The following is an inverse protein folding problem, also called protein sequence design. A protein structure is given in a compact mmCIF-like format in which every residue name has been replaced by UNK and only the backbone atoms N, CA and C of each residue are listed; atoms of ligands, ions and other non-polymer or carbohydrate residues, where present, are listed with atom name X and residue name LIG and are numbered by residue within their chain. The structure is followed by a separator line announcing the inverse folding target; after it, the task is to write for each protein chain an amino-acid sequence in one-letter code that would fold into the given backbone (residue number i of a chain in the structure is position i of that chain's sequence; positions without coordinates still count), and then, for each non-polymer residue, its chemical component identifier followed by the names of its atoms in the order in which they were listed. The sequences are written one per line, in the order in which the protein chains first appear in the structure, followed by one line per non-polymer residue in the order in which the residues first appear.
data_IF_252687945589
#
_entry.id   IF_252687945589
#
_cell.length_a   1.000
_cell.length_b   1.000
_cell.length_c   1.000
_cell.angle_alpha   90.00
_cell.angle_beta   90.00
_cell.angle_gamma   90.00
#
_symmetry.space_group_name_H-M   'P 1'
#
loop_
_entity.id
_entity.type
_entity.pdbx_description
1 polymer ?
#
# COMPACT_ATOMS: atom_id res chain seq x y z
N UNK A 1 -23.85 1.35 -7.61
CA UNK A 1 -23.37 0.73 -6.18
C UNK A 1 -24.37 1.34 -4.94
N UNK A 2 -25.01 0.27 -3.80
CA UNK A 2 -24.91 0.88 -2.92
C UNK A 2 -24.39 1.75 -2.39
N UNK A 3 -24.66 2.90 -1.66
CA UNK A 3 -23.59 4.00 -1.28
C UNK A 3 -23.08 3.55 0.11
N UNK A 4 -23.80 2.52 1.12
CA UNK A 4 -23.49 2.52 2.02
C UNK A 4 -22.95 0.44 1.97
N UNK A 5 -22.23 0.35 2.78
CA UNK A 5 -21.34 -0.63 2.70
C UNK A 5 -22.37 -2.29 3.46
N UNK A 6 -22.78 -1.92 4.40
CA UNK A 6 -23.96 -2.68 5.49
C UNK A 6 -25.14 -3.09 4.18
N UNK A 7 -25.31 -2.22 3.42
CA UNK A 7 -26.10 -2.75 2.54
C UNK A 7 -25.64 -3.93 1.30
N UNK A 8 -24.55 -3.62 1.04
CA UNK A 8 -23.76 -4.41 -0.10
C UNK A 8 -23.65 -6.07 1.13
N UNK A 9 -23.49 -5.48 2.00
CA UNK A 9 -23.31 -7.58 2.90
C UNK A 9 -24.47 -7.92 3.24
N UNK A 10 -25.98 -6.96 3.24
CA UNK A 10 -27.20 -7.66 3.25
C UNK A 10 -27.48 -8.14 1.91
N UNK A 11 -27.43 -7.26 1.05
CA UNK A 11 -27.54 -7.67 -0.42
C UNK A 11 -26.60 -9.19 -0.93
N UNK A 12 -25.50 -9.11 -0.74
CA UNK A 12 -24.54 -10.64 -1.61
C UNK A 12 -24.85 -11.46 -0.24
N UNK A 13 -25.22 -11.45 1.11
CA UNK A 13 -25.59 -12.59 2.10
C UNK A 13 -26.91 -12.95 1.35
N UNK A 14 -27.66 -12.73 0.53
CA UNK A 14 -28.86 -13.41 -0.27
C UNK A 14 -28.12 -14.57 -1.28
N UNK A 15 -27.42 -14.50 -1.09
CA UNK A 15 -26.64 -15.90 -2.13
C UNK A 15 -26.14 -16.74 -0.95
N UNK A 16 -25.74 -17.92 -1.57
CA UNK A 16 -24.91 -18.80 -1.23
C UNK A 16 -24.64 -18.98 0.49
N UNK A 17 -26.40 -19.45 0.91
CA UNK A 17 -26.68 -19.29 2.42
C UNK A 17 -26.20 -21.03 2.50
N UNK A 18 -25.91 -21.48 3.65
CA UNK A 18 -25.47 -22.76 4.20
C UNK A 18 -24.62 -23.07 3.47
N UNK A 19 -23.75 -24.50 3.09
CA UNK A 19 -22.94 -25.06 2.12
C UNK A 19 -23.02 -24.88 0.60
N UNK A 20 -23.42 -24.10 0.41
CA UNK A 20 -23.94 -24.18 -1.22
C UNK A 20 -23.17 -22.68 -1.65
N UNK A 21 -22.88 -23.10 -2.94
CA UNK A 21 -21.75 -22.18 -3.62
C UNK A 21 -22.84 -21.07 -4.31
N UNK A 22 -22.76 -19.33 -4.12
CA UNK A 22 -23.39 -18.17 -4.55
C UNK A 22 -22.43 -17.69 -5.40
N UNK A 23 -22.32 -16.89 -6.55
CA UNK A 23 -21.62 -16.00 -6.70
C UNK A 23 -22.49 -14.53 -7.00
N UNK A 24 -22.03 -13.60 -6.55
CA UNK A 24 -22.40 -12.12 -6.54
C UNK A 24 -21.54 -11.41 -7.77
N UNK A 25 -22.44 -11.00 -8.21
CA UNK A 25 -21.34 -9.89 -9.68
C UNK A 25 -22.01 -8.51 -9.28
N UNK A 26 -20.97 -7.55 -9.04
CA UNK A 26 -21.56 -6.29 -9.08
C UNK A 26 -20.80 -5.42 -10.04
N UNK A 27 -21.65 -4.37 -11.14
CA UNK A 27 -21.41 -3.54 -12.03
C UNK A 27 -21.22 -2.54 -11.36
N UNK A 28 -20.17 -1.60 -11.20
CA UNK A 28 -19.99 -0.37 -11.17
C UNK A 28 -19.22 0.27 -12.09
N UNK A 29 -19.16 2.20 -11.82
CA UNK A 29 -18.66 2.93 -12.68
C UNK A 29 -17.35 3.32 -12.17
N UNK A 30 -16.11 4.04 -12.94
CA UNK A 30 -15.16 4.49 -12.39
C UNK A 30 -15.58 5.77 -11.06
N UNK A 31 -16.42 6.45 -10.92
CA UNK A 31 -17.10 7.01 -10.21
C UNK A 31 -17.04 6.88 -8.65
N UNK A 32 -17.58 4.98 -8.81
CA UNK A 32 -18.11 4.51 -7.54
C UNK A 32 -16.90 3.49 -6.89
N UNK A 33 -15.23 3.40 -7.35
CA UNK A 33 -14.58 3.08 -7.56
C UNK A 33 -14.16 3.04 -5.63
N UNK A 34 -14.41 4.23 -5.22
CA UNK A 34 -13.84 4.61 -3.72
C UNK A 34 -14.98 3.64 -2.94
N UNK A 35 -15.83 3.42 -3.59
CA UNK A 35 -17.01 2.42 -2.49
C UNK A 35 -16.62 1.17 -2.76
N UNK A 36 -15.66 0.32 -3.86
CA UNK A 36 -15.25 -0.74 -3.64
C UNK A 36 -14.26 -0.92 -2.79
N UNK A 37 -13.21 0.74 -2.66
CA UNK A 37 -12.15 0.34 -1.84
C UNK A 37 -12.66 0.20 -0.28
N UNK A 38 -13.57 0.74 -0.06
CA UNK A 38 -14.24 1.05 1.22
C UNK A 38 -14.91 -0.68 1.62
N UNK A 39 -15.42 -1.59 0.63
CA UNK A 39 -15.78 -2.84 0.67
C UNK A 39 -14.36 -3.84 1.19
N UNK A 40 -13.02 -3.16 0.33
CA UNK A 40 -12.40 -4.11 0.00
C UNK A 40 -11.37 -4.15 1.69
N UNK A 41 -11.90 -2.82 2.13
CA UNK A 41 -10.73 -2.40 3.42
C UNK A 41 -12.13 -3.00 4.60
N UNK A 42 -12.81 -3.53 4.56
CA UNK A 42 -13.79 -4.51 5.21
C UNK A 42 -13.46 -6.57 5.80
N UNK A 43 -12.69 -6.29 4.28
CA UNK A 43 -12.07 -7.80 4.20
C UNK A 43 -12.53 -8.27 3.11
N UNK A 44 -13.45 -7.82 2.04
CA UNK A 44 -13.94 -8.63 1.47
C UNK A 44 -12.36 -8.64 -0.13
N UNK A 45 -12.42 -9.81 -0.73
CA UNK A 45 -11.48 -9.57 -1.95
C UNK A 45 -12.21 -9.79 -3.40
N UNK A 46 -12.11 -8.71 -4.44
CA UNK A 46 -12.82 -9.02 -5.41
C UNK A 46 -11.78 -9.28 -6.82
N UNK A 47 -12.49 -10.34 -7.03
CA UNK A 47 -12.01 -10.30 -8.75
C UNK A 47 -12.06 -9.46 -9.68
N UNK A 48 -11.59 -8.66 -10.46
CA UNK A 48 -11.88 -7.29 -11.36
C UNK A 48 -11.90 -8.16 -12.46
N UNK A 49 -12.99 -8.35 -13.32
CA UNK A 49 -13.29 -8.88 -14.71
C UNK A 49 -13.35 -7.94 -15.67
N UNK A 50 -13.81 -7.82 -17.25
CA UNK A 50 -14.13 -7.06 -18.24
C UNK A 50 -14.60 -8.16 -19.43
N UNK A 51 -16.06 -7.38 -19.72
CA UNK A 51 -16.33 -8.42 -21.21
C UNK A 51 -15.52 -8.01 -22.04
N UNK A 52 -15.02 -8.39 -22.77
CA UNK A 52 -14.39 -8.66 -23.76
C UNK A 52 -14.68 -9.89 -24.79
N UNK A 53 -15.50 -9.52 -25.98
CA UNK A 53 -16.09 -10.58 -27.05
C UNK A 53 -16.96 -11.50 -26.15
N UNK A 54 -17.77 -10.99 -25.56
CA UNK A 54 -19.24 -11.60 -24.99
C UNK A 54 -18.37 -12.16 -23.66
N UNK A 55 -17.37 -12.42 -23.53
CA UNK A 55 -16.52 -13.63 -22.54
C UNK A 55 -16.07 -12.16 -21.22
N UNK A 56 -16.43 -12.64 -19.76
CA UNK A 56 -15.75 -12.19 -18.33
C UNK A 56 -14.18 -12.41 -18.67
N UNK A 57 -13.00 -11.77 -19.12
CA UNK A 57 -11.75 -11.95 -18.98
C UNK A 57 -11.21 -11.37 -17.41
N UNK A 58 -10.81 -11.47 -17.01
CA UNK A 58 -9.51 -11.20 -15.78
C UNK A 58 -9.14 -9.94 -16.15
N UNK A 59 -8.73 -9.02 -15.61
CA UNK A 59 -8.47 -7.59 -15.62
C UNK A 59 -7.94 -7.02 -14.20
N UNK A 60 -6.54 -6.30 -14.22
CA UNK A 60 -5.84 -5.65 -13.68
C UNK A 60 -7.04 -5.14 -12.36
N UNK A 61 -6.91 -4.82 -11.20
CA UNK A 61 -7.31 -4.61 -10.53
C UNK A 61 -7.38 -2.71 -10.67
N UNK A 62 -8.24 -2.34 -9.88
CA UNK A 62 -8.73 -0.53 -10.36
C UNK A 62 -7.98 0.17 -9.66
N UNK A 63 -7.53 -0.28 -8.37
CA UNK A 63 -6.50 0.45 -6.94
C UNK A 63 -5.14 0.44 -7.37
N UNK A 64 -4.35 -0.14 -8.58
CA UNK A 64 -3.21 -0.45 -9.43
C UNK A 64 -2.17 0.65 -9.17
N UNK A 65 -2.63 1.97 -9.08
CA UNK A 65 -2.18 2.94 -9.25
C UNK A 65 -1.64 3.11 -7.88
N UNK A 66 -2.53 2.80 -7.01
CA UNK A 66 -2.09 3.46 -5.50
C UNK A 66 -1.53 2.12 -4.74
N UNK A 67 -1.56 1.18 -5.55
CA UNK A 67 -0.53 -0.19 -5.10
C UNK A 67 0.87 0.15 -5.69
N UNK A 68 1.14 0.78 -6.68
CA UNK A 68 2.54 1.44 -6.98
C UNK A 68 2.94 2.56 -6.43
N UNK A 69 1.83 3.47 -5.57
CA UNK A 69 2.63 4.23 -4.64
C UNK A 69 3.72 4.05 -3.85
N UNK A 70 5.21 4.77 -4.10
CA UNK A 70 5.82 4.30 -2.72
C UNK A 70 5.44 4.65 -1.04
N UNK A 71 4.97 3.67 -0.39
CA UNK A 71 4.57 4.05 1.08
C UNK A 71 5.86 4.44 1.31
N UNK A 72 5.85 5.11 2.43
CA UNK A 72 7.36 5.65 3.48
C UNK A 72 7.44 4.38 4.59
N UNK A 73 8.19 3.55 4.45
CA UNK A 73 8.54 2.66 5.39
C UNK A 73 8.53 3.48 6.76
N UNK A 74 7.96 3.15 8.48
CA UNK A 74 8.48 3.75 9.37
C UNK A 74 9.98 4.43 9.41
N UNK A 75 10.93 3.53 9.35
CA UNK A 75 12.35 4.18 8.99
C UNK A 75 12.21 5.12 8.35
N UNK A 76 11.68 5.29 7.44
CA UNK A 76 11.69 6.48 6.37
C UNK A 76 11.12 8.00 7.11
N UNK A 77 9.74 7.77 7.66
CA UNK A 77 9.12 8.43 8.04
C UNK A 77 9.84 9.16 9.38
N UNK A 78 11.09 8.23 10.24
CA UNK A 78 11.38 8.54 11.37
C UNK A 78 12.82 9.69 11.17
N UNK A 79 13.36 8.99 9.82
CA UNK A 79 14.61 9.68 8.93
C UNK A 79 13.74 11.16 8.97
N UNK A 80 12.51 11.40 8.08
CA UNK A 80 12.16 12.30 7.56
C UNK A 80 11.74 13.26 8.59
N UNK A 81 11.40 13.00 9.66
CA UNK A 81 11.20 13.76 10.96
C UNK A 81 11.87 14.42 11.45
N UNK A 82 13.30 13.69 11.97
CA UNK A 82 15.01 13.74 11.93
C UNK A 82 15.57 14.89 11.70
N UNK A 83 15.71 14.87 10.13
CA UNK A 83 15.76 15.96 8.82
C UNK A 83 15.11 17.43 9.11
N UNK A 84 14.03 17.09 9.12
CA UNK A 84 12.55 18.53 9.28
C UNK A 84 12.87 19.01 10.81
N UNK A 85 13.53 18.12 12.03
CA UNK A 85 13.47 19.08 13.17
C UNK A 85 15.00 19.95 13.02
N UNK A 86 15.88 19.44 11.98
CA UNK A 86 17.04 20.29 11.70
C UNK A 86 16.90 21.64 11.56
N UNK A 87 15.26 21.46 10.56
CA UNK A 87 15.52 22.92 9.64
C UNK A 87 14.93 23.76 10.51
N UNK A 88 15.48 25.23 9.68
CA UNK A 88 15.00 26.47 10.52
C UNK A 88 13.82 27.03 9.72
N UNK A 89 12.99 27.47 10.76
CA UNK A 89 11.79 27.84 10.36
C UNK A 89 11.54 28.54 8.73
N UNK A 90 12.70 29.52 8.39
CA UNK A 90 12.57 30.06 7.19
C UNK A 90 12.86 29.23 6.44
N UNK A 91 11.90 29.42 5.46
CA UNK A 91 11.45 28.49 4.30
C UNK A 91 12.89 29.16 3.08
N UNK A 92 13.64 28.49 2.52
CA UNK A 92 14.56 29.09 1.41
C UNK A 92 14.00 28.57 0.08
N UNK A 93 14.41 29.52 -1.01
CA UNK A 93 14.55 28.73 -2.31
C UNK A 93 15.28 27.47 -2.15
N UNK A 94 15.16 26.32 -2.87
CA UNK A 94 15.65 25.11 -3.15
C UNK A 94 15.32 24.33 -1.98
N UNK A 95 14.25 24.81 -0.90
CA UNK A 95 14.25 24.31 0.82
C UNK A 95 14.02 22.24 -0.08
N UNK A 96 12.99 22.34 -0.62
CA UNK A 96 12.61 20.85 -1.14
C UNK A 96 13.45 20.10 -1.75
N UNK A 97 14.48 20.17 -2.08
CA UNK A 97 15.34 19.46 -2.85
C UNK A 97 16.77 20.04 -1.77
N UNK A 98 16.92 20.82 -0.96
CA UNK A 98 17.82 20.33 0.02
C UNK A 98 17.53 19.05 1.37
N UNK A 99 16.40 19.30 1.41
CA UNK A 99 15.56 18.40 2.31
C UNK A 99 15.76 17.09 1.99
N UNK A 100 15.15 16.49 0.56
CA UNK A 100 15.43 15.23 0.04
C UNK A 100 16.83 14.68 -0.01
N UNK A 101 17.58 15.74 -0.15
CA UNK A 101 19.02 15.30 -0.30
C UNK A 101 19.83 14.50 1.26
N UNK A 102 19.18 15.71 2.04
CA UNK A 102 19.70 15.04 3.17
C UNK A 102 18.71 13.96 4.23
N UNK A 103 17.53 13.35 4.19
CA UNK A 103 17.00 12.56 3.83
C UNK A 103 17.46 11.23 3.38
N UNK A 104 17.76 11.16 2.30
CA UNK A 104 18.54 10.30 1.45
C UNK A 104 20.40 10.13 1.84
N UNK A 105 20.67 11.14 2.36
CA UNK A 105 21.95 10.67 2.97
C UNK A 105 22.41 10.09 4.03
N UNK A 106 20.91 10.86 5.00
CA UNK A 106 20.73 10.03 6.22
C UNK A 106 20.42 8.13 5.97
N UNK A 107 19.55 7.86 5.00
CA UNK A 107 19.36 6.83 4.69
C UNK A 107 20.44 6.35 4.40
N UNK A 108 21.33 6.27 3.32
CA UNK A 108 22.29 5.96 2.61
C UNK A 108 23.44 4.99 4.01
N UNK A 109 23.59 6.38 5.07
CA UNK A 109 24.14 6.03 6.28
C UNK A 109 23.77 5.09 7.39
N UNK A 110 22.55 4.79 7.28
CA UNK A 110 21.91 3.71 7.98
C UNK A 110 21.88 2.23 7.26
N UNK A 111 21.66 2.56 6.35
CA UNK A 111 21.88 1.30 5.37
C UNK A 111 23.46 0.42 5.51
N UNK A 112 24.50 1.73 5.18
CA UNK A 112 25.72 1.14 5.43
C UNK A 112 26.34 0.88 6.98
N UNK A 113 25.80 1.21 7.74
CA UNK A 113 25.66 1.02 9.65
C UNK A 113 25.30 -0.45 9.53
N UNK A 114 24.32 -0.67 9.01
CA UNK A 114 23.24 -1.82 9.27
C UNK A 114 23.98 -3.48 8.33
N UNK A 115 24.78 -3.36 7.56
CA UNK A 115 25.62 -3.67 6.58
C UNK A 115 26.33 -4.22 7.16
N UNK A 116 27.24 -3.30 8.11
CA UNK A 116 28.74 -3.64 8.80
C UNK A 116 28.26 -4.38 9.78
N UNK A 117 27.19 -4.13 10.71
CA UNK A 117 27.20 -4.43 12.01
C UNK A 117 26.83 -6.21 11.35
N UNK A 118 25.99 -6.50 10.43
CA UNK A 118 25.23 -7.76 9.84
C UNK A 118 26.88 -8.37 9.52
N UNK A 119 27.62 -7.97 8.92
CA UNK A 119 29.07 -8.45 8.59
C UNK A 119 29.49 -8.43 9.98
N UNK A 120 30.12 -7.91 10.75
CA UNK A 120 30.38 -8.42 12.37
C UNK A 120 29.94 -9.23 12.93
N UNK A 121 28.47 -9.43 12.97
CA UNK A 121 28.00 -10.28 13.89
C UNK A 121 28.21 -12.07 13.04
N UNK A 122 27.87 -12.09 11.53
CA UNK A 122 28.07 -13.04 11.00
C UNK A 122 30.08 -13.39 11.18
N UNK A 123 30.70 -12.27 11.25
CA UNK A 123 32.44 -13.13 11.63
C UNK A 123 32.51 -13.62 12.71
N UNK A 124 31.72 -12.43 13.81
CA UNK A 124 31.66 -13.47 14.92
C UNK A 124 31.19 -14.91 15.35
N UNK A 125 29.90 -15.09 14.69
CA UNK A 125 29.38 -16.56 14.81
C UNK A 125 30.16 -17.45 13.83
N UNK A 126 30.70 -17.28 12.67
CA UNK A 126 32.15 -17.81 12.18
C UNK A 126 33.13 -18.54 13.12
N UNK A 127 33.24 -17.58 14.00
CA UNK A 127 34.90 -17.81 14.85
C UNK A 127 34.22 -18.49 16.11
N UNK A 128 32.74 -18.44 16.44
CA UNK A 128 32.43 -19.74 17.28
C UNK A 128 32.16 -21.29 17.31
N UNK A 129 31.75 -21.18 15.96
CA UNK A 129 31.65 -22.77 15.85
C UNK A 129 32.71 -22.59 14.60
#
# INVERSE_FOLDING_TARGET
MPNDIDFFTHRVGRTGRGNYKGVAITLYSPDEEHNISLIEDRGFIFNTVDIKDGELKEVKAHNQRQARMRKDDHLTNQVKNKVRSKIKNKVKPGYKKKFKQEVEKMKRQERKQFSKQQNRQKRKQNKKG
#
